data_IF_882659432863
#
_entry.id   IF_882659432863
#
_cell.length_a   1.000
_cell.length_b   1.000
_cell.length_c   1.000
_cell.angle_alpha   90.00
_cell.angle_beta   90.00
_cell.angle_gamma   90.00
#
_symmetry.space_group_name_H-M   'P 1'
#
loop_
_entity.id
_entity.type
_entity.pdbx_description
1 polymer ?
#
# COMPACT_ATOMS: atom_id res chain seq x y z
N UNK A 1 -18.97 6.47 3.43
CA UNK A 1 -17.53 5.02 3.43
C UNK A 1 -16.74 5.47 1.73
N UNK A 2 -15.88 5.78 1.62
CA UNK A 2 -14.98 6.17 0.65
C UNK A 2 -14.88 4.60 -0.27
N UNK A 3 -14.89 4.92 -1.67
CA UNK A 3 -14.75 3.97 -2.75
C UNK A 3 -13.84 3.35 -2.61
N UNK A 4 -13.34 2.55 -1.88
CA UNK A 4 -12.11 1.49 -1.73
C UNK A 4 -11.66 1.13 -2.71
N UNK A 5 -11.08 1.25 -4.01
CA UNK A 5 -10.62 0.63 -5.32
C UNK A 5 -9.76 -0.41 -4.79
N UNK A 6 -10.49 -1.53 -5.26
CA UNK A 6 -9.28 -3.52 -5.12
C UNK A 6 -8.42 -2.63 -5.99
N UNK A 7 -7.14 -2.77 -5.77
CA UNK A 7 -5.85 -2.95 -6.69
C UNK A 7 -4.65 -4.44 -6.41
N UNK A 8 -4.80 -4.69 -7.55
CA UNK A 8 -4.30 -6.26 -7.90
C UNK A 8 -3.14 -6.07 -8.54
N UNK A 9 -2.04 -5.78 -8.20
CA UNK A 9 -0.93 -5.61 -9.42
C UNK A 9 -0.29 -6.89 -9.72
N UNK A 10 -0.16 -6.87 -11.46
CA UNK A 10 0.44 -7.76 -12.29
C UNK A 10 2.01 -8.14 -11.72
N UNK A 11 2.26 -6.97 -11.63
CA UNK A 11 4.05 -7.27 -11.54
C UNK A 11 4.53 -6.46 -9.95
N UNK A 12 5.79 -6.81 -10.02
CA UNK A 12 6.69 -6.21 -8.86
C UNK A 12 7.37 -5.03 -9.50
N UNK A 13 7.24 -5.10 -10.80
CA UNK A 13 7.92 -3.69 -11.46
C UNK A 13 6.55 -1.98 -10.98
N UNK A 14 5.54 -2.97 -11.31
CA UNK A 14 4.09 -2.35 -11.05
C UNK A 14 4.19 -1.59 -9.53
N UNK A 15 4.50 -2.44 -8.74
CA UNK A 15 4.37 -2.76 -7.55
C UNK A 15 5.22 -1.60 -7.06
N UNK A 16 6.53 -1.57 -7.59
CA UNK A 16 7.76 -0.56 -7.12
C UNK A 16 6.96 0.70 -7.74
N UNK A 17 6.62 1.01 -9.13
CA UNK A 17 6.32 2.32 -9.15
C UNK A 17 5.20 2.60 -7.85
N UNK A 18 4.28 1.96 -7.56
CA UNK A 18 3.11 2.04 -7.10
C UNK A 18 3.68 2.96 -5.24
N UNK A 19 5.04 1.92 -5.02
CA UNK A 19 5.66 2.34 -3.31
C UNK A 19 6.37 3.14 -3.87
N UNK A 20 7.06 3.53 -4.99
CA UNK A 20 7.80 5.13 -5.45
C UNK A 20 6.56 6.13 -5.35
N UNK A 21 5.76 6.17 -6.03
CA UNK A 21 4.93 7.23 -5.96
C UNK A 21 4.18 7.63 -4.70
N UNK A 22 4.05 6.61 -3.85
CA UNK A 22 3.45 6.29 -2.28
C UNK A 22 4.41 7.11 -1.77
N UNK A 23 5.69 7.33 -1.64
CA UNK A 23 7.16 7.35 -0.96
C UNK A 23 7.20 9.15 -1.35
N UNK A 24 6.90 9.34 -2.61
CA UNK A 24 6.84 10.58 -3.09
C UNK A 24 5.62 11.42 -2.53
N UNK A 25 4.75 11.03 -2.45
CA UNK A 25 3.14 11.86 -1.94
C UNK A 25 3.13 11.48 -0.32
N UNK A 26 4.42 11.08 0.43
CA UNK A 26 3.84 10.62 1.41
C UNK A 26 3.27 11.63 2.50
N UNK A 27 3.66 12.58 2.37
CA UNK A 27 3.20 13.85 3.13
C UNK A 27 1.14 13.85 2.57
N UNK A 28 0.97 13.03 1.59
CA UNK A 28 -0.69 13.27 1.19
C UNK A 28 -1.55 11.71 1.50
N UNK A 29 -0.55 10.77 2.30
CA UNK A 29 -0.99 9.35 2.93
C UNK A 29 -1.12 9.43 3.97
N UNK A 30 -2.67 9.68 4.25
CA UNK A 30 -3.27 9.75 6.08
C UNK A 30 -2.94 8.42 6.82
N UNK A 31 -3.22 7.76 6.35
CA UNK A 31 -3.11 6.19 6.91
C UNK A 31 -2.42 4.84 6.04
N UNK A 32 -1.65 3.97 6.25
CA UNK A 32 -1.56 2.52 5.63
C UNK A 32 -1.92 1.10 6.85
N UNK A 33 -3.16 0.49 6.78
CA UNK A 33 -3.61 -0.08 7.65
C UNK A 33 -3.81 -1.21 7.32
N UNK A 34 -3.20 -2.52 8.11
CA UNK A 34 -3.77 -3.70 7.77
C UNK A 34 -4.90 -4.47 8.54
N UNK A 35 -6.29 -4.52 7.42
CA UNK A 35 -7.39 -5.17 8.05
C UNK A 35 -8.18 -6.11 7.47
N UNK A 36 -8.65 -7.05 8.27
CA UNK A 36 -9.75 -7.91 7.71
C UNK A 36 -11.05 -7.21 6.99
N UNK A 37 -11.17 -7.70 5.62
CA UNK A 37 -12.42 -7.23 4.96
C UNK A 37 -13.04 -8.65 4.66
N UNK A 38 -14.26 -8.67 3.58
CA UNK A 38 -14.81 -9.86 3.15
C UNK A 38 -14.27 -10.56 2.52
N UNK A 39 -13.73 -10.25 1.70
CA UNK A 39 -13.04 -11.27 0.83
C UNK A 39 -10.96 -11.91 1.89
N UNK A 40 -10.94 -11.68 3.16
CA UNK A 40 -9.70 -11.85 3.62
C UNK A 40 -9.32 -10.18 4.08
N UNK A 41 -7.60 -10.88 4.98
CA UNK A 41 -7.09 -9.57 5.09
C UNK A 41 -6.73 -8.65 3.69
N UNK A 42 -6.49 -7.57 4.34
CA UNK A 42 -6.14 -6.45 2.97
C UNK A 42 -5.59 -5.43 3.25
N UNK A 43 -4.02 -5.02 3.21
CA UNK A 43 -3.46 -3.55 2.90
C UNK A 43 -4.49 -2.59 2.79
N UNK A 44 -4.92 -1.38 3.35
CA UNK A 44 -5.73 -0.38 3.11
C UNK A 44 -4.53 0.44 3.18
N UNK A 45 -4.59 1.54 2.21
CA UNK A 45 -3.68 2.78 1.95
C UNK A 45 -4.97 4.13 1.73
N UNK A 46 -4.73 4.91 2.78
CA UNK A 46 -5.85 6.14 2.71
C UNK A 46 -5.35 7.32 2.73
N UNK A 47 -5.56 7.80 1.60
CA UNK A 47 -5.24 8.93 1.05
C UNK A 47 -5.80 10.13 2.06
N UNK A 48 -5.11 11.08 2.43
CA UNK A 48 -5.17 12.26 3.21
C UNK A 48 -6.58 13.10 1.69
N UNK A 49 -7.09 13.94 2.68
CA UNK A 49 -8.54 14.38 1.47
C UNK A 49 -8.26 15.71 0.29
N UNK A 50 -7.01 15.63 0.64
CA UNK A 50 -6.31 16.61 -0.73
C UNK A 50 -5.70 15.76 -1.85
N UNK A 51 -5.11 14.29 -1.73
CA UNK A 51 -5.06 13.51 -2.70
C UNK A 51 -6.41 12.76 -3.30
N UNK A 52 -7.46 12.55 -2.75
CA UNK A 52 -8.63 12.28 -2.78
C UNK A 52 -9.30 13.46 -3.42
N UNK A 53 -9.10 14.53 -3.05
CA UNK A 53 -10.02 16.26 -4.09
C UNK A 53 -9.09 16.48 -5.35
N UNK A 54 -7.86 15.87 -5.89
CA UNK A 54 -7.13 15.56 -7.32
C UNK A 54 -7.36 14.00 -7.46
N UNK A 55 -8.49 13.26 -7.37
CA UNK A 55 -8.64 12.44 -8.31
C UNK A 55 -7.93 10.70 -7.83
N UNK A 56 -7.06 10.67 -6.50
CA UNK A 56 -6.55 9.79 -6.56
C UNK A 56 -8.06 8.88 -5.32
N UNK A 57 -8.56 7.78 -5.64
CA UNK A 57 -9.29 7.30 -4.25
C UNK A 57 -8.36 6.43 -3.63
N UNK A 58 -8.55 6.32 -2.36
CA UNK A 58 -8.69 5.38 -1.35
C UNK A 58 -8.06 4.07 -1.91
N UNK A 59 -7.13 3.05 -1.53
CA UNK A 59 -7.31 1.95 -2.55
C UNK A 59 -6.84 0.42 -1.29
N UNK A 60 -6.99 -0.45 -1.60
CA UNK A 60 -6.54 -1.70 -0.96
C UNK A 60 -5.94 -2.62 -1.71
N UNK A 61 -4.97 -3.42 -1.13
CA UNK A 61 -4.36 -4.65 -1.58
C UNK A 61 -4.42 -5.80 -0.92
N UNK A 62 -5.45 -6.59 -1.54
CA UNK A 62 -5.43 -7.76 -0.68
C UNK A 62 -4.69 -8.74 -0.53
N UNK A 63 -4.07 -9.36 0.30
CA UNK A 63 -3.25 -9.90 0.72
C UNK A 63 -3.65 -11.63 1.57
N UNK A 64 -2.17 -12.38 1.35
CA UNK A 64 -2.31 -13.84 2.08
C UNK A 64 -2.36 -13.69 3.23
N UNK A 65 -1.23 -12.96 4.17
CA UNK A 65 -0.98 -13.07 5.50
C UNK A 65 -1.11 -11.57 5.81
N UNK A 66 -1.67 -11.72 6.94
CA UNK A 66 -2.29 -10.15 8.04
C UNK A 66 -1.02 -10.07 8.45
N UNK A 67 -0.07 -11.23 9.06
CA UNK A 67 0.78 -10.68 9.79
C UNK A 67 2.22 -10.33 9.18
N UNK A 68 2.62 -11.22 7.99
CA UNK A 68 3.49 -10.34 7.00
C UNK A 68 3.56 -9.36 6.79
N UNK A 69 1.68 -8.83 6.44
CA UNK A 69 1.26 -7.22 5.67
C UNK A 69 1.61 -6.41 6.76
N UNK A 70 1.02 -6.47 8.19
CA UNK A 70 1.89 -5.79 9.13
C UNK A 70 3.08 -5.17 9.29
N UNK A 71 3.76 -6.85 9.07
CA UNK A 71 5.36 -6.39 9.12
C UNK A 71 5.99 -5.22 8.49
N UNK A 72 5.53 -5.49 7.18
CA UNK A 72 5.92 -4.90 5.55
C UNK A 72 5.47 -3.28 5.98
N UNK A 73 3.96 -3.44 6.18
CA UNK A 73 3.63 -1.57 6.22
C UNK A 73 4.15 -0.90 7.52
N UNK A 74 4.48 -2.08 8.14
CA UNK A 74 5.54 -1.30 9.15
C UNK A 74 6.73 -0.67 9.20
N UNK A 75 7.49 -1.70 8.20
CA UNK A 75 9.06 -1.37 7.57
C UNK A 75 9.20 -0.80 6.90
N UNK A 76 7.94 -0.73 5.54
CA UNK A 76 7.48 0.29 4.52
C UNK A 76 7.36 1.58 5.14
N UNK A 77 6.30 2.15 6.56
CA UNK A 77 6.09 3.23 6.85
C UNK A 77 7.48 3.75 7.73
N UNK A 78 8.07 2.78 8.24
CA UNK A 78 9.22 3.44 8.86
C UNK A 78 10.55 3.91 7.52
N UNK A 79 10.60 3.27 6.53
CA UNK A 79 11.73 3.65 5.44
C UNK A 79 11.07 4.60 4.62
N UNK A 80 9.63 5.21 4.36
CA UNK A 80 9.61 6.61 3.92
C UNK A 80 9.66 7.35 4.98
N UNK A 81 9.24 7.16 6.34
CA UNK A 81 9.55 8.14 7.16
C UNK A 81 10.68 8.49 7.16
N UNK A 82 11.59 7.90 6.88
CA UNK A 82 13.67 8.49 6.67
C UNK A 82 13.96 9.25 5.68
N UNK A 83 12.86 8.73 4.57
CA UNK A 83 13.13 9.84 3.77
C UNK A 83 14.16 8.53 2.91
N UNK A 84 13.86 7.18 2.87
CA UNK A 84 14.40 6.28 2.03
C UNK A 84 13.03 5.60 1.00
N UNK A 85 13.57 6.01 -0.32
CA UNK A 85 13.22 5.31 -1.67
C UNK A 85 12.67 3.83 -1.48
N UNK A 86 11.11 3.05 -1.82
CA UNK A 86 11.12 1.89 -1.84
C UNK A 86 12.06 1.39 -2.93
N UNK A 87 12.42 -0.01 -2.70
CA UNK A 87 13.31 -0.83 -3.62
C UNK A 87 12.78 -2.39 -4.63
N UNK A 88 13.04 -1.88 -5.26
CA UNK A 88 12.29 -3.64 -6.00
C UNK A 88 12.57 -4.63 -5.14
N UNK A 89 13.96 -4.83 -4.09
CA UNK A 89 13.32 -5.79 -2.87
C UNK A 89 12.08 -5.51 -2.44
N UNK A 90 11.52 -4.49 -1.60
CA UNK A 90 10.27 -3.78 -1.26
C UNK A 90 9.05 -4.71 -2.18
N UNK A 91 9.17 -4.22 -3.08
CA UNK A 91 7.92 -4.45 -4.44
C UNK A 91 7.88 -5.73 -4.39
N UNK A 92 9.10 -7.14 -4.37
CA UNK A 92 9.08 -8.16 -4.53
C UNK A 92 7.72 -8.95 -3.68
N UNK A 93 8.79 -8.53 -1.98
CA UNK A 93 8.14 -8.60 -1.37
C UNK A 93 6.51 -8.63 -0.79
N UNK A 94 6.46 -7.23 -1.00
CA UNK A 94 5.10 -6.82 -1.04
C UNK A 94 4.23 -8.00 -2.19
N UNK A 95 4.45 -7.62 -3.69
CA UNK A 95 3.96 -9.16 -4.67
C UNK A 95 3.85 -10.71 -4.11
N UNK A 96 4.62 -11.21 -2.96
CA UNK A 96 4.76 -12.43 -2.63
C UNK A 96 3.78 -12.73 -1.53
N UNK A 97 3.44 -11.22 -0.81
CA UNK A 97 2.29 -11.18 0.24
C UNK A 97 0.80 -11.00 -0.29
N UNK A 98 0.79 -10.63 -1.91
CA UNK A 98 -0.23 -10.29 -2.18
C UNK A 98 -1.30 -11.68 -2.57
N UNK A 99 -2.41 -11.50 -2.18
CA UNK A 99 -3.41 -12.85 -2.75
C UNK A 99 -4.06 -12.34 -3.94
N UNK A 100 -3.64 -13.48 -5.02
CA UNK A 100 -4.46 -13.47 -6.32
C UNK A 100 -4.80 -14.51 -6.38
#
# INVERSE_FOLDING_TARGET
MSDLVRVVPESAAQILEKLQKLAENYKHVSAIDVTEGPDGPRIVIDLSGTANFFGNPDFYLPVRDMAGARTFVAHLTQKIKSGATPSMDDARRLFDLIAR
#
